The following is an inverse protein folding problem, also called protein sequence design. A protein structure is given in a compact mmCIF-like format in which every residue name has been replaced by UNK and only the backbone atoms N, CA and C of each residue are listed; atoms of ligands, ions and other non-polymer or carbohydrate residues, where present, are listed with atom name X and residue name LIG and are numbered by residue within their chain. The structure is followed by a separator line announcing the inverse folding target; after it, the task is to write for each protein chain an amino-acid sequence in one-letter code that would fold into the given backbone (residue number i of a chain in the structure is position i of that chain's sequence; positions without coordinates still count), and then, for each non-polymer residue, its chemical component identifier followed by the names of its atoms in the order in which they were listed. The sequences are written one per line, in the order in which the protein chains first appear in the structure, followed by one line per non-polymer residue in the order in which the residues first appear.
data_IF_101060493724
#
_entry.id   IF_101060493724
#
_cell.length_a   1.000
_cell.length_b   1.000
_cell.length_c   1.000
_cell.angle_alpha   90.00
_cell.angle_beta   90.00
_cell.angle_gamma   90.00
#
_symmetry.space_group_name_H-M   'P 1'
#
loop_
_entity.id
_entity.type
_entity.pdbx_description
1 polymer ?
#
# COMPACT_ATOMS: atom_id res chain seq x y z
N UNK A 1 -3.09 -22.84 -11.76
CA UNK A 1 -4.19 -22.54 -12.94
C UNK A 1 -5.48 -21.70 -12.32
N UNK A 2 -5.84 -21.71 -11.90
CA UNK A 2 -7.23 -20.63 -11.24
C UNK A 2 -6.60 -19.08 -11.28
N UNK A 3 -5.18 -18.97 -10.44
CA UNK A 3 -5.20 -17.87 -10.63
C UNK A 3 -4.81 -16.91 -11.71
N UNK A 4 -4.74 -17.90 -13.00
CA UNK A 4 -4.51 -17.09 -14.16
C UNK A 4 -5.55 -16.75 -14.96
N UNK A 5 -6.68 -17.66 -14.42
CA UNK A 5 -7.80 -17.48 -14.93
C UNK A 5 -8.90 -15.93 -14.66
N UNK A 6 -8.85 -15.50 -13.26
CA UNK A 6 -9.06 -14.63 -12.42
C UNK A 6 -7.87 -13.14 -13.07
N UNK A 7 -6.65 -13.98 -13.49
CA UNK A 7 -5.23 -12.75 -13.70
C UNK A 7 -5.29 -11.69 -14.60
N UNK A 8 -6.24 -12.24 -16.11
CA UNK A 8 -6.86 -12.06 -16.87
C UNK A 8 -7.25 -10.81 -16.73
N UNK A 9 -8.75 -10.97 -16.00
CA UNK A 9 -9.48 -9.70 -15.76
C UNK A 9 -8.89 -8.73 -14.81
N UNK A 10 -8.06 -9.14 -14.13
CA UNK A 10 -7.12 -8.03 -12.91
C UNK A 10 -6.07 -7.43 -13.61
N UNK A 11 -5.71 -8.09 -14.78
CA UNK A 11 -4.54 -7.30 -16.00
C UNK A 11 -5.51 -6.66 -17.05
N UNK A 12 -6.82 -7.03 -17.22
CA UNK A 12 -7.74 -5.67 -18.50
C UNK A 12 -8.35 -4.74 -17.13
N UNK A 13 -7.90 -4.38 -16.07
CA UNK A 13 -8.29 -3.73 -14.82
C UNK A 13 -7.27 -2.19 -15.01
N UNK A 14 -6.21 -2.56 -15.14
CA UNK A 14 -5.08 -1.93 -15.37
C UNK A 14 -4.54 -0.99 -17.05
N UNK A 15 -5.46 -1.50 -17.66
CA UNK A 15 -5.53 -1.02 -19.14
C UNK A 15 -6.19 0.50 -18.54
N UNK A 16 -5.24 1.65 -19.24
CA UNK A 16 -5.77 2.68 -18.40
C UNK A 16 -6.58 3.37 -19.92
N UNK A 17 -7.88 3.18 -19.52
CA UNK A 17 -8.93 4.14 -20.63
C UNK A 17 -9.34 5.54 -19.37
N UNK A 18 -8.82 6.49 -20.07
CA UNK A 18 -8.95 8.14 -19.83
C UNK A 18 -10.32 8.54 -19.46
N UNK A 19 -11.50 7.61 -19.42
CA UNK A 19 -12.74 7.72 -18.79
C UNK A 19 -13.80 8.63 -17.48
N UNK A 20 -14.34 9.83 -17.69
CA UNK A 20 -13.75 10.28 -16.67
C UNK A 20 -15.64 9.52 -15.91
N UNK A 21 -15.30 8.25 -15.17
CA UNK A 21 -16.41 7.54 -14.70
C UNK A 21 -15.67 7.35 -13.04
N UNK A 22 -15.42 8.64 -12.69
CA UNK A 22 -14.86 8.70 -10.53
C UNK A 22 -16.20 9.80 -10.44
N UNK A 23 -16.27 9.30 -9.16
CA UNK A 23 -17.17 10.22 -8.26
C UNK A 23 -16.41 10.79 -7.60
N UNK A 24 -16.67 12.28 -7.32
CA UNK A 24 -16.35 13.50 -6.53
C UNK A 24 -17.27 13.50 -5.52
N UNK A 25 -16.74 14.69 -4.57
CA UNK A 25 -17.60 15.30 -3.24
C UNK A 25 -17.08 16.42 -3.82
N UNK A 26 -17.61 17.26 -3.24
CA UNK A 26 -17.23 18.80 -3.13
C UNK A 26 -15.53 19.08 -2.65
N UNK A 27 -15.16 20.27 -2.54
CA UNK A 27 -13.91 20.78 -2.31
C UNK A 27 -12.62 19.58 -2.47
N UNK A 28 -12.54 18.99 -3.62
CA UNK A 28 -11.34 18.36 -4.13
C UNK A 28 -9.97 19.36 -4.93
N UNK A 29 -9.05 18.81 -5.10
CA UNK A 29 -8.51 19.52 -5.42
C UNK A 29 -7.16 18.59 -6.13
N UNK A 30 -7.20 18.58 -7.28
CA UNK A 30 -6.91 17.96 -8.31
C UNK A 30 -5.45 18.37 -9.52
N UNK A 31 -4.34 18.46 -9.00
CA UNK A 31 -3.11 18.70 -9.90
C UNK A 31 -3.32 18.36 -11.22
N UNK A 32 -1.85 18.71 -12.03
CA UNK A 32 -1.75 19.09 -13.36
C UNK A 32 -1.49 17.51 -13.51
N UNK A 33 -1.63 16.65 -14.73
CA UNK A 33 -1.00 15.39 -15.42
C UNK A 33 -1.31 14.27 -14.28
N UNK A 34 -2.43 14.29 -13.71
CA UNK A 34 -3.01 13.64 -12.75
C UNK A 34 -4.00 11.89 -13.36
N UNK A 35 -3.56 11.00 -13.80
CA UNK A 35 -4.63 9.68 -14.25
C UNK A 35 -5.57 9.51 -12.52
N UNK A 36 -6.45 9.20 -13.30
CA UNK A 36 -7.55 8.62 -12.47
C UNK A 36 -8.72 7.46 -13.17
N UNK A 37 -8.62 6.26 -13.09
CA UNK A 37 -9.09 5.06 -13.38
C UNK A 37 -10.89 5.50 -13.01
N UNK A 38 -11.31 4.08 -13.44
CA UNK A 38 -12.86 4.02 -13.31
C UNK A 38 -13.22 3.42 -12.22
N UNK A 39 -14.40 3.92 -11.69
CA UNK A 39 -15.14 3.72 -10.65
C UNK A 39 -14.62 4.54 -9.23
N UNK A 40 -13.26 4.87 -9.31
CA UNK A 40 -12.94 6.00 -8.20
C UNK A 40 -13.54 6.43 -7.41
N UNK A 41 -13.54 6.65 -5.89
CA UNK A 41 -14.42 7.35 -4.69
C UNK A 41 -13.35 8.19 -4.46
N UNK A 42 -13.82 9.35 -4.23
CA UNK A 42 -13.11 10.31 -3.96
C UNK A 42 -13.61 11.11 -2.78
N UNK A 43 -13.38 11.17 -1.41
CA UNK A 43 -14.35 12.06 -0.20
C UNK A 43 -13.49 13.45 -0.38
N UNK A 44 -14.53 14.17 0.60
CA UNK A 44 -14.29 16.24 0.59
C UNK A 44 -13.15 15.58 0.75
N UNK A 45 -12.52 17.61 0.63
CA UNK A 45 -11.27 17.61 0.54
C UNK A 45 -9.77 17.42 0.61
N UNK A 46 -10.23 15.74 -0.06
CA UNK A 46 -8.97 15.49 -0.92
C UNK A 46 -8.33 16.25 -1.41
N UNK A 47 -6.48 16.42 -1.40
CA UNK A 47 -5.74 17.25 -2.12
C UNK A 47 -4.89 15.78 -3.07
N UNK A 48 -4.83 16.03 -4.60
CA UNK A 48 -4.30 15.29 -5.12
C UNK A 48 -2.69 16.02 -6.07
N UNK A 49 -1.53 15.45 -5.38
CA UNK A 49 -0.76 16.22 -6.42
C UNK A 49 -0.47 15.67 -7.82
N UNK A 50 0.22 16.58 -8.52
CA UNK A 50 0.20 16.88 -9.85
C UNK A 50 1.27 15.21 -9.82
N UNK A 51 1.35 14.77 -11.52
CA UNK A 51 1.60 13.31 -11.75
C UNK A 51 1.21 11.99 -11.35
N UNK A 52 -0.10 12.47 -10.14
CA UNK A 52 -0.62 10.76 -9.79
C UNK A 52 -0.67 10.27 -10.72
N UNK A 53 -0.99 8.97 -10.18
CA UNK A 53 -1.81 7.74 -10.84
C UNK A 53 -2.42 7.05 -9.95
N UNK A 54 -3.85 7.38 -9.95
CA UNK A 54 -4.81 6.55 -9.41
C UNK A 54 -5.37 5.61 -10.06
N UNK A 55 -5.76 3.92 -9.75
CA UNK A 55 -5.94 3.04 -10.62
C UNK A 55 -7.61 2.90 -10.25
N UNK A 56 -8.30 1.75 -10.94
CA UNK A 56 -9.51 1.64 -11.09
C UNK A 56 -9.73 1.31 -9.62
N UNK A 57 -11.40 1.47 -9.38
CA UNK A 57 -11.99 1.28 -8.19
C UNK A 57 -11.14 1.52 -6.68
N UNK A 58 -10.41 2.29 -7.12
CA UNK A 58 -9.61 3.13 -5.78
C UNK A 58 -10.74 3.91 -4.89
N UNK A 59 -10.71 3.69 -4.00
CA UNK A 59 -11.39 4.79 -2.60
C UNK A 59 -10.54 5.54 -2.35
N UNK A 60 -10.50 6.82 -2.12
CA UNK A 60 -9.75 7.44 -1.43
C UNK A 60 -10.76 8.58 -0.21
N UNK A 61 -10.47 8.23 1.19
CA UNK A 61 -11.22 8.88 1.98
C UNK A 61 -11.14 10.43 2.19
N UNK A 62 -11.58 10.77 2.92
CA UNK A 62 -12.20 12.34 3.12
C UNK A 62 -10.87 13.05 3.42
N UNK A 63 -10.29 14.16 3.38
CA UNK A 63 -9.18 15.11 3.41
C UNK A 63 -7.68 14.64 3.46
N UNK A 64 -7.74 13.18 2.34
CA UNK A 64 -6.87 12.62 2.46
C UNK A 64 -5.67 13.46 1.44
N UNK A 65 -4.54 13.68 1.97
CA UNK A 65 -3.58 14.36 0.77
C UNK A 65 -2.59 13.07 0.17
N UNK A 66 -2.39 13.71 -1.39
CA UNK A 66 -1.28 12.60 -2.39
C UNK A 66 -0.40 13.90 -2.75
N UNK A 67 0.57 13.97 -2.45
CA UNK A 67 2.11 14.85 -2.62
C UNK A 67 2.33 13.87 -4.14
N UNK A 68 2.95 14.87 -5.16
CA UNK A 68 3.09 14.53 -6.54
C UNK A 68 3.82 13.37 -6.44
N UNK A 69 3.59 12.37 -7.56
CA UNK A 69 3.56 11.30 -8.27
C UNK A 69 3.52 10.06 -7.61
N UNK A 70 2.09 9.96 -6.77
CA UNK A 70 2.36 9.33 -5.85
C UNK A 70 1.69 8.05 -6.95
N UNK A 71 1.86 6.77 -7.22
CA UNK A 71 1.38 6.08 -7.29
C UNK A 71 0.18 4.61 -6.84
N UNK A 72 -1.17 4.89 -7.10
CA UNK A 72 -1.69 4.03 -6.25
C UNK A 72 -2.80 3.05 -7.07
N UNK A 73 -2.19 1.77 -6.98
CA UNK A 73 -2.73 0.57 -7.60
C UNK A 73 -3.96 0.43 -7.67
N UNK A 74 -5.08 -0.35 -8.67
CA UNK A 74 -6.25 -0.35 -8.65
C UNK A 74 -7.06 -1.77 -6.75
N UNK A 75 -7.84 -0.69 -7.00
CA UNK A 75 -8.50 -1.44 -5.30
C UNK A 75 -7.87 -1.53 -4.39
N UNK A 76 -7.20 -0.08 -4.52
CA UNK A 76 -6.78 -0.10 -3.18
C UNK A 76 -7.62 0.93 -2.15
N UNK A 77 -7.91 0.39 -0.79
CA UNK A 77 -8.88 1.57 -0.27
C UNK A 77 -7.68 2.31 0.68
N UNK A 78 -8.06 3.66 1.05
CA UNK A 78 -7.51 4.48 1.71
C UNK A 78 -8.71 5.58 2.80
N UNK A 79 -8.56 5.44 3.72
CA UNK A 79 -9.41 5.84 5.01
C UNK A 79 -8.91 7.28 4.80
N UNK A 80 -9.85 7.79 5.59
CA UNK A 80 -9.83 9.36 6.02
C UNK A 80 -8.43 10.34 6.76
N UNK A 81 -7.95 11.11 6.21
CA UNK A 81 -6.79 11.99 6.42
C UNK A 81 -5.56 11.49 6.16
N UNK A 82 -5.22 10.24 5.48
CA UNK A 82 -3.79 9.59 4.85
C UNK A 82 -3.40 11.04 4.34
N UNK A 83 -1.86 10.56 4.80
CA UNK A 83 -0.71 11.61 4.24
C UNK A 83 0.19 10.98 3.85
N UNK A 84 0.39 10.77 1.72
CA UNK A 84 0.87 9.86 1.21
C UNK A 84 2.12 10.86 0.45
N UNK A 85 3.21 10.82 0.37
CA UNK A 85 4.77 11.23 0.63
C UNK A 85 5.39 11.02 -0.89
N UNK A 86 5.15 11.89 -1.58
CA UNK A 86 5.96 12.19 -3.14
C UNK A 86 6.68 10.89 -3.52
N UNK A 87 6.41 10.06 -4.67
CA UNK A 87 6.94 9.06 -5.32
C UNK A 87 6.51 7.37 -4.57
N UNK A 88 5.55 7.15 -3.66
CA UNK A 88 5.63 6.21 -3.01
C UNK A 88 4.11 5.32 -3.75
N UNK A 89 4.60 4.10 -3.93
CA UNK A 89 3.80 3.46 -4.39
C UNK A 89 2.93 2.32 -4.00
N UNK A 90 2.01 2.39 -3.92
CA UNK A 90 0.74 2.00 -3.01
C UNK A 90 -0.03 0.54 -3.58
N UNK A 91 -0.03 -0.71 -3.18
CA UNK A 91 -0.97 -1.88 -3.84
C UNK A 91 -0.15 -2.50 -4.99
N UNK A 92 1.28 -2.10 -5.49
CA UNK A 92 1.95 -3.33 -6.24
C UNK A 92 1.72 -4.80 -6.02
N UNK A 93 1.92 -5.39 -6.52
CA UNK A 93 2.31 -6.87 -6.47
C UNK A 93 3.77 -6.97 -5.82
N UNK A 94 3.64 -8.38 -5.02
CA UNK A 94 4.56 -8.39 -3.96
C UNK A 94 5.30 -9.39 -5.13
N UNK A 95 6.57 -10.06 -4.35
CA UNK A 95 7.35 -11.42 -4.80
C UNK A 95 6.32 -12.40 -4.67
N UNK A 96 6.06 -13.23 -5.88
CA UNK A 96 5.23 -14.22 -5.70
C UNK A 96 5.28 -15.08 -6.74
N UNK A 97 6.25 -16.33 -6.59
CA UNK A 97 6.39 -17.31 -7.87
C UNK A 97 6.15 -18.58 -7.18
N UNK A 98 6.33 -19.56 -7.93
CA UNK A 98 6.37 -20.98 -7.51
C UNK A 98 6.91 -21.48 -8.58
N UNK A 99 8.00 -22.49 -8.24
CA UNK A 99 9.45 -22.84 -9.34
C UNK A 99 8.26 -24.01 -10.09
N UNK A 100 8.47 -24.07 -11.38
CA UNK A 100 8.17 -25.29 -11.99
C UNK A 100 9.56 -25.46 -13.39
N UNK A 101 10.18 -26.88 -12.56
CA UNK A 101 10.97 -27.37 -13.25
C UNK A 101 12.32 -26.09 -12.95
N UNK A 102 12.68 -25.76 -14.51
CA UNK A 102 13.93 -24.65 -14.27
C UNK A 102 13.52 -23.43 -14.28
N UNK A 103 12.32 -23.40 -14.23
CA UNK A 103 11.61 -21.54 -14.19
C UNK A 103 11.10 -21.14 -13.07
N UNK A 104 10.78 -19.58 -13.07
CA UNK A 104 9.72 -19.24 -12.38
C UNK A 104 8.65 -18.59 -12.72
N UNK A 105 7.58 -19.33 -12.11
CA UNK A 105 6.11 -18.89 -12.66
C UNK A 105 5.48 -17.61 -11.31
N UNK A 106 4.97 -17.11 -12.52
CA UNK A 106 4.15 -16.08 -11.22
C UNK A 106 2.90 -16.50 -10.49
N UNK A 107 3.02 -15.68 -9.67
CA UNK A 107 2.07 -16.13 -9.02
C UNK A 107 0.82 -14.71 -8.77
N UNK A 108 -0.04 -14.40 -9.62
CA UNK A 108 -1.07 -12.82 -9.48
C UNK A 108 -1.40 -12.85 -8.21
N UNK A 109 -1.16 -11.87 -7.54
CA UNK A 109 -1.49 -11.00 -6.64
C UNK A 109 -3.31 -10.34 -6.86
N UNK A 110 -4.31 -11.14 -6.08
CA UNK A 110 -5.38 -10.79 -6.56
C UNK A 110 -6.04 -10.37 -5.22
N UNK A 111 -5.50 -9.93 -4.30
CA UNK A 111 -6.08 -9.52 -3.32
C UNK A 111 -5.54 -7.63 -3.52
N UNK A 112 -6.16 -6.82 -2.13
CA UNK A 112 -5.29 -5.39 -2.22
C UNK A 112 -5.24 -4.46 -1.20
N UNK A 113 -4.72 -3.61 -1.30
CA UNK A 113 -3.93 -3.05 -0.13
C UNK A 113 -5.19 -2.05 1.01
N UNK A 114 -5.25 -1.85 2.22
CA UNK A 114 -6.23 -1.02 3.07
C UNK A 114 -5.36 -0.48 3.55
N UNK A 115 -5.14 0.96 3.79
CA UNK A 115 -4.78 2.34 4.95
C UNK A 115 -6.00 2.51 5.30
N UNK A 116 -6.53 2.18 7.23
CA UNK A 116 -7.47 2.57 7.98
C UNK A 116 -7.17 4.59 7.80
N UNK A 117 -7.63 5.06 8.62
CA UNK A 117 -7.92 6.37 9.38
C UNK A 117 -6.42 7.00 9.64
N UNK A 118 -5.99 8.09 9.01
CA UNK A 118 -4.93 9.21 10.01
C UNK A 118 -3.37 8.33 9.81
N UNK A 119 -2.95 7.59 8.21
CA UNK A 119 -2.04 6.82 7.94
C UNK A 119 -1.53 8.17 7.36
N UNK A 120 0.14 7.92 7.58
CA UNK A 120 1.03 8.46 6.83
C UNK A 120 2.16 7.77 5.92
N UNK A 121 2.78 7.97 5.06
CA UNK A 121 3.69 7.24 4.35
C UNK A 121 4.45 8.15 3.86
N UNK A 122 5.66 7.95 4.09
CA UNK A 122 6.88 8.58 3.99
C UNK A 122 7.28 8.84 2.05
N UNK A 123 8.11 9.41 1.94
CA UNK A 123 8.54 9.59 0.07
C UNK A 123 8.96 8.54 -0.10
N UNK A 124 9.24 7.70 -0.82
CA UNK A 124 9.40 6.78 -1.87
C UNK A 124 9.62 5.52 -1.25
N UNK A 125 8.42 4.96 -0.30
CA UNK A 125 7.64 3.89 0.39
C UNK A 125 6.85 2.75 -0.62
N UNK A 126 7.34 1.76 -1.10
CA UNK A 126 6.60 0.33 -1.74
C UNK A 126 6.02 -0.64 -0.69
N UNK A 127 4.47 -0.27 -0.70
CA UNK A 127 3.55 -1.03 0.07
C UNK A 127 2.73 -2.20 -1.07
N UNK A 128 2.88 -2.99 -0.82
CA UNK A 128 2.49 -4.57 -1.91
C UNK A 128 0.85 -4.69 -1.43
N UNK A 129 0.15 -5.14 -2.17
CA UNK A 129 -1.03 -5.95 -1.93
C UNK A 129 -1.02 -7.11 -1.62
N UNK A 130 -2.08 -7.98 -1.21
CA UNK A 130 -1.96 -9.17 -0.54
C UNK A 130 -1.98 -10.10 -1.89
N UNK A 131 -1.53 -11.12 -1.50
CA UNK A 131 -1.90 -12.11 -2.82
C UNK A 131 -3.14 -12.83 -2.94
N UNK A 132 -3.86 -12.68 -2.11
CA UNK A 132 -5.47 -13.50 -2.00
C UNK A 132 -5.29 -12.54 0.00
N UNK A 133 -6.77 -12.05 -0.33
CA UNK A 133 -7.17 -10.90 0.84
C UNK A 133 -6.24 -9.63 0.90
N UNK A 134 -6.00 -9.11 1.97
CA UNK A 134 -5.21 -7.75 2.29
C UNK A 134 -4.19 -7.34 2.54
N UNK A 135 -3.02 -6.21 2.41
CA UNK A 135 -2.49 -6.01 2.96
C UNK A 135 -2.84 -4.66 4.10
N UNK A 136 -3.00 -4.73 5.41
CA UNK A 136 -3.51 -3.89 6.64
C UNK A 136 -2.51 -2.85 6.72
N UNK A 137 -2.43 -1.75 6.62
CA UNK A 137 -1.97 -0.51 7.54
C UNK A 137 -3.19 -0.18 8.64
N UNK A 138 -3.05 -0.02 9.66
CA UNK A 138 -4.09 0.11 10.85
C UNK A 138 -3.65 1.72 10.66
N UNK A 139 -5.06 2.35 11.53
CA UNK A 139 -5.40 3.71 11.93
C UNK A 139 -3.96 4.44 13.13
N UNK A 140 -3.32 5.34 12.22
CA UNK A 140 -2.44 5.92 13.22
C UNK A 140 -1.17 5.68 12.74
N UNK A 141 -0.73 4.79 11.84
CA UNK A 141 0.41 4.05 11.76
C UNK A 141 1.47 5.10 10.77
N UNK A 142 2.45 5.23 11.24
CA UNK A 142 3.43 6.41 10.16
C UNK A 142 4.87 5.48 9.81
N UNK A 143 4.76 5.76 8.16
CA UNK A 143 5.94 5.19 7.72
C UNK A 143 6.56 6.27 7.53
N UNK A 144 8.51 6.09 7.80
CA UNK A 144 9.31 6.90 7.44
C UNK A 144 9.79 6.52 5.70
N UNK A 145 10.65 7.53 5.13
CA UNK A 145 11.07 7.45 4.05
C UNK A 145 11.51 5.77 3.48
N UNK A 146 10.99 5.72 2.39
CA UNK A 146 11.72 4.23 2.01
C UNK A 146 11.78 3.01 2.77
N UNK A 147 10.58 3.01 3.39
CA UNK A 147 9.68 1.68 4.06
C UNK A 147 9.16 1.05 3.18
N UNK A 148 10.17 -0.60 2.84
CA UNK A 148 8.95 -1.62 1.78
C UNK A 148 8.08 -2.58 3.09
N UNK A 149 6.86 -2.05 2.69
CA UNK A 149 5.98 -3.35 3.54
C UNK A 149 5.43 -4.80 2.46
N UNK A 150 5.87 -5.59 2.86
CA UNK A 150 5.51 -6.85 1.41
C UNK A 150 3.93 -7.06 1.74
N UNK A 151 3.47 -7.82 1.02
CA UNK A 151 2.19 -8.55 0.69
C UNK A 151 1.55 -9.12 2.08
N UNK A 152 0.74 -9.15 2.32
CA UNK A 152 -0.16 -9.81 3.41
C UNK A 152 0.17 -9.64 4.81
N UNK A 153 0.87 -8.27 5.03
CA UNK A 153 1.50 -7.71 6.42
C UNK A 153 0.55 -7.20 7.01
N UNK A 154 -0.06 -7.35 8.24
CA UNK A 154 -0.75 -6.83 9.09
C UNK A 154 0.22 -5.89 10.26
N UNK A 155 -0.08 -3.89 10.13
CA UNK A 155 0.49 -3.29 10.66
C UNK A 155 -0.40 -2.80 11.85
N UNK A 156 0.21 -2.99 13.14
CA UNK A 156 -0.90 -2.73 14.16
C UNK A 156 -0.88 -1.17 14.39
N UNK A 157 -2.24 -0.25 14.99
CA UNK A 157 -2.57 0.87 15.25
C UNK A 157 -1.28 1.63 15.94
N UNK A 158 -0.83 2.65 15.59
CA UNK A 158 -0.16 3.60 16.47
C UNK A 158 1.40 3.27 16.15
N UNK A 159 1.62 2.40 14.82
CA UNK A 159 3.31 1.67 15.14
C UNK A 159 3.89 2.62 14.17
N UNK A 160 5.03 2.98 14.86
CA UNK A 160 5.97 3.83 13.80
C UNK A 160 7.07 3.13 13.08
N UNK A 161 7.13 3.47 12.28
CA UNK A 161 8.69 2.59 11.48
C UNK A 161 9.69 3.67 10.99
N UNK A 162 10.68 3.62 10.88
CA UNK A 162 11.26 4.44 10.73
C UNK A 162 11.81 4.00 9.38
N UNK A 163 13.18 4.94 8.45
CA UNK A 163 13.25 4.69 7.14
C UNK A 163 14.19 3.42 7.10
N UNK A 164 13.91 3.37 5.84
CA UNK A 164 14.68 2.11 4.69
C UNK A 164 14.39 0.88 5.73
N UNK A 165 13.40 0.45 6.74
CA UNK A 165 12.39 -0.56 6.93
C UNK A 165 12.15 -1.53 6.35
N UNK A 166 12.22 -2.79 5.79
CA UNK A 166 11.58 -3.61 5.13
C UNK A 166 10.58 -5.07 6.29
N UNK A 167 10.01 -4.83 5.85
CA UNK A 167 9.06 -6.18 6.32
C UNK A 167 8.69 -6.72 5.20
N UNK A 168 8.96 -8.10 5.50
CA UNK A 168 8.55 -9.51 4.63
C UNK A 168 7.20 -9.91 4.81
N UNK A 169 6.90 -10.85 3.96
CA UNK A 169 5.14 -11.11 3.51
C UNK A 169 4.77 -11.81 4.51
N UNK A 170 3.40 -11.45 4.84
CA UNK A 170 2.31 -12.62 5.98
C UNK A 170 2.81 -11.76 7.37
N UNK A 171 3.88 -10.89 7.38
CA UNK A 171 4.16 -10.32 9.04
C UNK A 171 2.94 -9.87 10.11
N UNK A 172 2.66 -10.24 10.94
CA UNK A 172 2.23 -9.21 11.59
C UNK A 172 2.93 -8.23 12.82
N UNK A 173 2.77 -6.54 12.89
CA UNK A 173 3.10 -6.26 13.98
C UNK A 173 1.78 -5.68 14.52
N UNK A 174 2.20 -5.76 16.06
CA UNK A 174 1.04 -5.49 16.94
C UNK A 174 1.06 -3.97 16.94
N UNK A 175 0.02 -3.72 17.63
CA UNK A 175 -0.05 -1.68 18.22
C UNK A 175 1.14 -0.86 18.93
N UNK A 176 1.29 0.23 18.54
CA UNK A 176 2.09 0.95 19.74
C UNK A 176 3.19 0.26 19.76
N UNK A 177 3.82 -0.25 18.01
CA UNK A 177 5.05 -0.34 18.04
C UNK A 177 6.42 0.66 17.51
N UNK A 178 6.87 0.85 18.22
CA UNK A 178 8.58 1.74 17.60
C UNK A 178 9.50 0.41 17.45
N UNK A 179 9.91 0.85 15.75
CA UNK A 179 10.83 0.07 15.10
C UNK A 179 11.86 1.42 13.98
N UNK A 180 13.03 0.87 14.77
CA UNK A 180 14.00 1.63 13.95
C UNK A 180 14.05 1.85 12.84
N UNK A 181 15.10 2.65 12.22
CA UNK A 181 15.07 2.82 10.67
C UNK A 181 16.58 1.83 10.20
N UNK A 182 16.04 0.94 9.13
CA UNK A 182 17.26 0.33 8.75
C UNK A 182 16.90 -1.75 8.90
N UNK A 183 15.84 -1.71 9.44
CA UNK A 183 15.86 -2.78 10.31
C UNK A 183 14.92 -3.62 8.66
N UNK A 184 15.60 -5.23 9.23
CA UNK A 184 14.55 -6.32 8.00
C UNK A 184 13.64 -7.13 9.09
N UNK A 185 12.59 -7.36 8.65
CA UNK A 185 11.72 -8.31 9.36
C UNK A 185 11.47 -9.62 8.44
N UNK A 186 11.27 -10.87 8.49
CA UNK A 186 11.43 -11.87 7.90
C UNK A 186 10.49 -12.13 7.83
N UNK A 187 9.54 -12.84 7.00
CA UNK A 187 8.02 -13.23 6.79
C UNK A 187 7.80 -14.21 7.79
N UNK A 188 6.30 -14.16 7.97
CA UNK A 188 5.01 -14.77 8.61
C UNK A 188 5.91 -15.22 10.04
N UNK A 189 6.52 -13.84 10.41
CA UNK A 189 6.42 -13.70 12.06
C UNK A 189 5.02 -12.94 12.58
N UNK A 190 4.82 -13.01 14.01
CA UNK A 190 4.46 -11.87 14.74
C UNK A 190 5.32 -11.15 15.75
N UNK A 191 4.75 -9.67 15.50
CA UNK A 191 5.43 -8.88 16.34
C UNK A 191 4.47 -8.28 17.33
N UNK A 192 4.51 -8.50 18.67
CA UNK A 192 3.38 -7.90 19.73
C UNK A 192 3.25 -6.90 19.77
N UNK A 193 2.61 -6.14 20.23
CA UNK A 193 2.32 -4.68 21.12
C UNK A 193 3.23 -4.38 21.79
N UNK A 194 3.54 -2.86 21.72
CA UNK A 194 4.32 -1.76 22.71
C UNK A 194 5.88 -2.66 22.10
N UNK A 195 6.29 -3.22 21.56
CA UNK A 195 7.68 -3.45 20.88
C UNK A 195 8.39 -2.05 20.42
N UNK A 196 9.60 -2.02 20.88
CA UNK A 196 10.51 -1.42 20.29
C UNK A 196 11.91 -1.64 20.03
N UNK A 197 12.01 -1.66 18.72
CA UNK A 197 13.29 -2.52 17.64
C UNK A 197 14.28 -0.89 17.66
N UNK A 198 15.29 -1.73 17.98
CA UNK A 198 16.48 -0.85 17.54
C UNK A 198 17.21 -0.51 16.26
N UNK A 199 17.25 0.88 15.63
CA UNK A 199 17.73 0.75 14.40
C UNK A 199 18.71 -0.55 14.32
N UNK A 200 18.73 -0.64 12.46
CA UNK A 200 19.28 -1.47 11.83
C UNK A 200 19.45 -3.32 12.67
N UNK A 201 18.39 -3.05 13.03
CA UNK A 201 18.01 -4.73 13.75
C UNK A 201 17.67 -5.61 12.77
N UNK A 202 18.03 -6.73 13.12
CA UNK A 202 17.61 -7.80 11.98
C UNK A 202 16.81 -8.75 12.81
N UNK A 203 15.39 -9.24 12.37
CA UNK A 203 14.06 -10.05 13.30
C UNK A 203 14.90 -11.02 12.32
N UNK A 204 14.16 -12.24 12.97
CA UNK A 204 14.07 -13.49 11.89
C UNK A 204 13.22 -14.40 12.75
N UNK A 205 12.85 -14.33 14.25
CA UNK A 205 11.73 -15.37 15.17
C UNK A 205 10.95 -14.28 15.61
N UNK A 206 9.93 -14.52 15.98
CA UNK A 206 9.05 -14.16 16.72
C UNK A 206 9.61 -14.37 18.55
#
# INVERSE_FOLDING_TARGET
KLTKLFAEDARESHIYDSSKDFTTSEDIQIGKNVYIGKNVKIGKGVIIGPGCFVGNNVEIGEKSYLYPNVTIYSSTILGKKNIIHANSVLGSDGLGFSKNNDSWEKIEHLGNLILADDVEIGAACTIDRGSLGSTVLNSGVKLDNQVHIAHNCNIGKNTIIGAKTAIAGSTKVGEDCLIGGGCGIVDNIEIESNVRINPMTYITQS
#
